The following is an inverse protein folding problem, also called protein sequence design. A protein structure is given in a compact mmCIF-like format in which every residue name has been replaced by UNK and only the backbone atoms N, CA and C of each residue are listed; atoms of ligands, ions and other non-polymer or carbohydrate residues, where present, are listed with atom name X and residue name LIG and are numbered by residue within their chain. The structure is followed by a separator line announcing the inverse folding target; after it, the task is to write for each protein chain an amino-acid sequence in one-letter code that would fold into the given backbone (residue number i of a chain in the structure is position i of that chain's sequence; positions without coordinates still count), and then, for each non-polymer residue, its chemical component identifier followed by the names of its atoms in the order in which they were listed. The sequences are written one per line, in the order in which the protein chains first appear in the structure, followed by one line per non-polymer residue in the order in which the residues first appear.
data_IF_789148524385
#
_entry.id   IF_789148524385
#
_cell.length_a   1.000
_cell.length_b   1.000
_cell.length_c   1.000
_cell.angle_alpha   90.00
_cell.angle_beta   90.00
_cell.angle_gamma   90.00
#
_symmetry.space_group_name_H-M   'P 1'
#
loop_
_entity.id
_entity.type
_entity.pdbx_description
1 polymer ?
#
# COMPACT_ATOMS: atom_id res chain seq x y z
N UNK A 1 -6.27 -12.64 -18.18
CA UNK A 1 -6.27 -11.27 -18.21
C UNK A 1 -5.50 -11.44 -16.80
N UNK A 2 -3.98 -11.08 -16.73
CA UNK A 2 -3.27 -11.42 -15.46
C UNK A 2 -3.44 -11.07 -14.36
N UNK A 3 -3.34 -11.83 -13.10
CA UNK A 3 -2.57 -11.11 -11.87
C UNK A 3 -1.89 -9.79 -11.57
N UNK A 4 -1.33 -9.63 -12.35
CA UNK A 4 -0.10 -8.45 -12.39
C UNK A 4 -1.29 -7.53 -13.13
N UNK A 5 -1.83 -7.45 -14.31
CA UNK A 5 -2.75 -6.00 -14.84
C UNK A 5 -3.85 -5.76 -13.46
N UNK A 6 -4.37 -7.06 -12.34
CA UNK A 6 -5.53 -6.47 -11.38
C UNK A 6 -4.78 -5.83 -10.38
N UNK A 7 -4.08 -5.54 -10.26
CA UNK A 7 -2.92 -5.15 -8.82
C UNK A 7 -3.03 -3.55 -9.34
N UNK A 8 -3.35 -2.61 -7.92
CA UNK A 8 -2.68 -1.37 -8.27
C UNK A 8 -1.39 -1.49 -8.03
N UNK A 9 -0.92 -0.36 -8.72
CA UNK A 9 0.32 -0.24 -9.47
C UNK A 9 0.31 1.11 -8.07
N UNK A 10 2.10 1.39 -8.01
CA UNK A 10 2.33 2.67 -7.73
C UNK A 10 1.77 4.19 -8.27
N UNK A 11 0.83 4.34 -6.84
CA UNK A 11 0.04 5.46 -7.49
C UNK A 11 0.55 7.03 -7.84
N UNK A 12 -0.06 6.81 -9.11
CA UNK A 12 0.33 8.28 -9.98
C UNK A 12 0.00 9.65 -9.39
N UNK A 13 0.27 10.31 -8.96
CA UNK A 13 0.03 11.54 -8.32
C UNK A 13 0.59 11.31 -6.83
N UNK A 14 1.24 10.90 -6.63
CA UNK A 14 2.10 10.95 -5.23
C UNK A 14 1.95 12.51 -4.98
N UNK A 15 2.76 13.20 -6.00
CA UNK A 15 3.04 14.58 -5.65
C UNK A 15 1.64 16.14 -5.38
N UNK A 16 0.50 14.81 -6.11
CA UNK A 16 -0.51 15.65 -5.96
C UNK A 16 -1.71 15.19 -4.65
N UNK A 17 -1.11 14.38 -4.06
CA UNK A 17 -1.85 13.99 -3.07
C UNK A 17 -2.46 12.40 -3.44
N UNK A 18 -1.86 11.61 -4.21
CA UNK A 18 -2.54 10.60 -4.25
C UNK A 18 -1.98 9.04 -3.49
N UNK A 19 -2.18 8.56 -2.69
CA UNK A 19 -1.79 7.52 -1.86
C UNK A 19 -2.19 6.40 -1.99
N UNK A 20 -3.16 6.07 -2.52
CA UNK A 20 -3.95 5.06 -2.86
C UNK A 20 -4.63 4.30 -4.06
N UNK A 21 -4.07 3.47 -4.36
CA UNK A 21 -3.94 2.57 -5.96
C UNK A 21 -4.79 1.18 -5.59
N UNK A 22 -5.89 1.18 -5.37
CA UNK A 22 -6.75 -0.24 -4.93
C UNK A 22 -6.94 -1.71 -6.29
N UNK A 23 -6.12 -1.00 -7.65
CA UNK A 23 -6.01 -1.81 -8.69
C UNK A 23 -7.85 -2.20 -9.18
N UNK A 24 -7.85 -3.53 -9.65
CA UNK A 24 -8.80 -4.51 -10.40
C UNK A 24 -9.45 -5.24 -9.16
N UNK A 25 -10.42 -4.63 -8.12
CA UNK A 25 -10.70 -5.96 -7.23
C UNK A 25 -11.68 -7.14 -7.88
N UNK A 26 -13.01 -6.93 -8.55
CA UNK A 26 -13.09 -7.93 -9.28
C UNK A 26 -12.95 -8.82 -10.41
N UNK A 27 -11.95 -7.83 -11.33
CA UNK A 27 -10.94 -8.73 -12.48
C UNK A 27 -10.34 -9.33 -11.35
N UNK A 28 -9.30 -9.22 -10.46
CA UNK A 28 -8.87 -10.02 -9.70
C UNK A 28 -9.39 -11.28 -8.97
N UNK A 29 -10.93 -10.83 -8.60
CA UNK A 29 -12.00 -12.12 -8.48
C UNK A 29 -11.98 -13.35 -9.56
N UNK A 30 -12.01 -12.38 -10.77
CA UNK A 30 -12.45 -13.27 -11.76
C UNK A 30 -11.59 -14.03 -12.02
N UNK A 31 -10.34 -14.46 -11.47
CA UNK A 31 -9.38 -14.99 -12.66
C UNK A 31 -9.38 -16.51 -12.00
N UNK A 32 -9.85 -16.93 -12.51
CA UNK A 32 -9.70 -18.54 -13.04
C UNK A 32 -9.11 -19.25 -13.97
N UNK A 33 -7.66 -19.56 -13.40
CA UNK A 33 -6.67 -20.48 -14.80
C UNK A 33 -6.45 -21.40 -14.28
N UNK A 34 -5.96 -22.40 -15.59
CA UNK A 34 -5.22 -23.26 -15.11
C UNK A 34 -3.73 -23.78 -15.56
N UNK A 35 -2.99 -23.58 -14.49
CA UNK A 35 -1.66 -23.77 -14.99
C UNK A 35 -0.72 -25.19 -14.19
N UNK A 36 -0.90 -25.80 -15.11
CA UNK A 36 0.01 -27.06 -14.83
C UNK A 36 -0.92 -28.31 -14.26
N UNK A 37 -2.49 -28.22 -14.47
CA UNK A 37 -3.40 -28.67 -13.66
C UNK A 37 -3.64 -28.46 -12.25
N UNK A 38 -3.29 -27.30 -11.95
CA UNK A 38 -3.71 -26.79 -10.68
C UNK A 38 -4.26 -25.65 -11.13
N UNK A 39 -5.85 -25.35 -10.43
CA UNK A 39 -6.52 -24.45 -10.69
C UNK A 39 -5.96 -23.35 -9.93
N UNK A 40 -5.73 -22.10 -10.34
CA UNK A 40 -5.22 -21.16 -9.86
C UNK A 40 -6.61 -20.03 -9.74
N UNK A 41 -6.67 -19.47 -8.74
CA UNK A 41 -7.77 -18.48 -8.77
C UNK A 41 -7.30 -17.36 -7.97
N UNK A 42 -7.80 -16.23 -8.30
CA UNK A 42 -7.15 -14.95 -7.69
C UNK A 42 -7.89 -14.58 -6.12
N UNK A 43 -7.18 -14.31 -5.26
CA UNK A 43 -7.08 -13.64 -4.17
C UNK A 43 -6.75 -12.18 -3.85
N UNK A 44 -7.85 -11.16 -3.62
CA UNK A 44 -7.33 -9.93 -3.08
C UNK A 44 -6.95 -9.70 -2.04
N UNK A 45 -5.98 -9.07 -1.54
CA UNK A 45 -5.10 -8.22 -0.32
C UNK A 45 -5.32 -6.94 -1.05
N UNK A 46 -5.26 -5.79 0.42
CA UNK A 46 -5.03 -4.90 0.19
C UNK A 46 -3.32 -4.42 1.22
N UNK A 47 -2.38 -4.09 0.64
CA UNK A 47 -1.28 -3.83 1.49
C UNK A 47 -1.38 -2.61 1.97
N UNK A 48 -0.80 -2.34 2.91
CA UNK A 48 -0.17 -1.34 3.70
C UNK A 48 1.13 -0.51 3.86
N UNK A 49 1.95 -0.16 3.40
CA UNK A 49 2.89 0.87 3.19
C UNK A 49 2.79 1.86 4.22
N UNK A 50 3.71 1.82 5.76
CA UNK A 50 3.74 1.98 6.81
C UNK A 50 5.31 3.06 6.43
N UNK A 51 5.02 4.49 6.16
CA UNK A 51 6.47 5.49 6.17
C UNK A 51 6.92 5.75 7.51
N UNK A 52 7.68 4.67 8.44
CA UNK A 52 8.05 4.61 9.67
C UNK A 52 8.71 5.78 9.98
N UNK A 53 8.26 6.70 11.14
CA UNK A 53 8.58 7.89 11.51
C UNK A 53 10.07 8.17 11.84
N UNK A 54 10.86 8.37 11.14
CA UNK A 54 12.23 8.90 11.52
C UNK A 54 12.53 10.40 11.53
N UNK A 55 11.28 10.70 12.49
CA UNK A 55 11.23 12.24 13.16
C UNK A 55 12.15 12.21 14.31
N UNK A 56 13.74 12.14 14.00
CA UNK A 56 14.56 12.70 14.85
C UNK A 56 14.31 13.86 14.88
N UNK A 57 13.87 14.13 16.20
CA UNK A 57 13.57 14.90 17.44
C UNK A 57 14.27 16.35 17.50
N UNK A 58 14.40 17.14 15.96
CA UNK A 58 15.02 18.47 15.89
C UNK A 58 13.92 19.03 16.39
N UNK A 59 14.02 19.73 17.60
CA UNK A 59 13.14 21.21 17.70
C UNK A 59 13.25 22.02 16.68
N UNK A 60 12.24 22.29 16.43
CA UNK A 60 11.87 23.21 15.29
C UNK A 60 11.72 24.16 16.11
N UNK A 61 12.89 25.05 16.33
CA UNK A 61 12.93 26.34 16.63
C UNK A 61 12.25 27.41 16.33
N UNK A 62 11.28 27.78 17.29
CA UNK A 62 10.26 28.75 16.75
C UNK A 62 10.14 29.87 17.12
N UNK A 63 11.28 30.33 15.71
CA UNK A 63 11.51 31.33 15.27
C UNK A 63 11.33 31.67 13.57
N UNK A 64 9.77 30.62 12.94
CA UNK A 64 9.41 30.58 11.69
C UNK A 64 8.56 31.29 11.48
N UNK A 65 8.46 31.81 10.24
CA UNK A 65 7.62 33.11 9.62
C UNK A 65 6.20 32.01 9.67
N UNK A 66 5.42 32.69 10.25
CA UNK A 66 3.49 32.37 9.86
C UNK A 66 3.16 32.03 8.41
N UNK A 67 3.85 32.10 7.53
CA UNK A 67 3.54 31.33 5.98
C UNK A 67 4.22 29.78 6.82
N UNK A 68 4.94 29.65 6.72
CA UNK A 68 5.72 28.33 6.96
C UNK A 68 5.50 27.01 8.34
N UNK A 69 4.44 28.05 8.99
CA UNK A 69 3.62 27.37 10.14
C UNK A 69 2.36 26.54 9.38
N UNK A 70 2.16 27.07 8.35
CA UNK A 70 0.69 26.34 7.65
C UNK A 70 1.13 24.92 6.91
N UNK A 71 2.51 25.36 6.19
CA UNK A 71 3.12 24.30 5.63
C UNK A 71 3.73 23.27 6.73
N UNK A 72 4.30 23.90 7.33
CA UNK A 72 4.76 22.70 8.89
C UNK A 72 3.50 21.97 9.10
N UNK A 73 2.50 22.26 9.54
CA UNK A 73 1.37 21.63 9.59
C UNK A 73 0.49 20.85 8.71
N UNK A 74 0.52 21.10 7.43
CA UNK A 74 0.16 20.69 6.66
C UNK A 74 1.37 18.80 6.56
N UNK A 75 2.28 19.50 6.24
CA UNK A 75 3.70 18.15 6.57
C UNK A 75 3.53 17.43 7.66
N UNK A 76 2.72 17.76 8.86
CA UNK A 76 2.82 17.15 10.09
C UNK A 76 1.83 16.45 10.24
N UNK A 77 0.26 17.20 9.57
CA UNK A 77 -1.22 16.16 9.11
C UNK A 77 -0.53 15.30 8.23
N UNK A 78 0.38 15.32 7.55
CA UNK A 78 0.50 14.54 6.49
C UNK A 78 1.29 13.30 7.15
N UNK A 79 2.06 13.20 7.85
CA UNK A 79 3.08 12.20 8.72
C UNK A 79 2.23 11.39 9.24
N UNK A 80 0.82 11.91 9.66
CA UNK A 80 -0.23 10.55 10.20
C UNK A 80 -0.94 10.32 8.83
N UNK A 81 -1.17 10.87 7.46
CA UNK A 81 -1.43 9.63 6.42
C UNK A 81 -0.45 9.25 5.78
N UNK A 82 0.70 8.90 6.47
CA UNK A 82 1.81 8.57 5.32
C UNK A 82 2.01 6.67 5.14
N UNK A 83 0.89 6.44 5.04
CA UNK A 83 0.66 4.98 4.38
C UNK A 83 0.87 4.87 3.02
N UNK A 84 1.23 4.55 2.07
CA UNK A 84 0.96 4.29 0.66
C UNK A 84 0.16 2.82 0.73
N UNK A 85 -1.03 3.18 0.06
CA UNK A 85 -2.29 2.20 0.05
C UNK A 85 -2.13 1.32 -1.02
N UNK A 86 -1.89 0.01 -1.44
CA UNK A 86 -2.25 -0.78 -2.50
C UNK A 86 -2.68 -1.61 -2.56
N UNK A 87 -4.02 -2.00 -3.84
CA UNK A 87 -4.64 -3.46 -3.73
C UNK A 87 -3.32 -4.34 -4.68
N UNK A 88 -2.87 -5.96 -4.29
CA UNK A 88 -2.66 -6.55 -4.85
C UNK A 88 -3.34 -7.89 -4.94
N UNK A 89 -2.99 -8.62 -5.99
CA UNK A 89 -3.64 -9.67 -6.95
C UNK A 89 -2.56 -10.85 -6.58
N UNK A 90 -3.26 -11.56 -5.77
CA UNK A 90 -2.31 -13.12 -4.93
C UNK A 90 -2.71 -14.46 -5.82
N UNK A 91 -2.29 -15.45 -6.43
CA UNK A 91 -2.70 -16.91 -6.32
C UNK A 91 -3.55 -16.75 -4.75
N UNK A 92 -4.57 -17.95 -5.05
CA UNK A 92 -5.38 -18.43 -4.20
C UNK A 92 -4.40 -19.18 -2.98
N UNK A 93 -3.44 -19.92 -3.57
CA UNK A 93 -2.47 -20.99 -2.99
C UNK A 93 -1.76 -20.49 -1.70
N UNK A 94 -1.86 -18.93 -2.26
CA UNK A 94 -0.92 -18.19 -1.51
C UNK A 94 -1.01 -18.30 -0.29
N UNK A 95 -0.31 -18.76 1.11
CA UNK A 95 -0.88 -18.63 2.60
C UNK A 95 -0.80 -17.48 3.04
N UNK A 96 -1.78 -16.64 3.92
CA UNK A 96 -1.76 -15.39 4.85
C UNK A 96 0.06 -15.89 5.65
N UNK A 97 0.03 -16.58 5.95
CA UNK A 97 1.54 -16.98 6.78
C UNK A 97 2.88 -16.62 6.14
N UNK A 98 2.86 -17.33 4.88
CA UNK A 98 3.91 -17.13 3.53
C UNK A 98 4.18 -15.50 3.26
N UNK A 99 2.65 -15.00 2.72
CA UNK A 99 2.67 -13.49 3.06
C UNK A 99 3.19 -12.59 3.72
N UNK A 100 3.01 -13.22 5.27
CA UNK A 100 3.22 -11.97 6.35
C UNK A 100 4.63 -12.67 6.71
N UNK A 101 5.32 -13.68 6.57
CA UNK A 101 6.40 -13.72 6.40
C UNK A 101 7.69 -13.23 5.49
N UNK A 102 7.16 -12.86 4.36
CA UNK A 102 7.71 -11.86 3.27
C UNK A 102 7.49 -10.05 3.71
N UNK A 103 6.18 -9.96 4.24
CA UNK A 103 5.50 -8.66 4.53
C UNK A 103 6.55 -8.39 5.42
N UNK A 104 7.18 -8.88 6.94
CA UNK A 104 7.53 -8.70 8.18
C UNK A 104 8.51 -7.99 7.64
N UNK A 105 9.43 -8.44 6.56
CA UNK A 105 11.23 -8.36 6.14
C UNK A 105 10.85 -6.57 6.00
N UNK A 106 9.78 -5.81 5.58
CA UNK A 106 9.62 -4.76 5.11
C UNK A 106 8.72 -3.96 5.87
N UNK A 107 8.96 -3.15 5.86
CA UNK A 107 7.46 -2.05 6.89
C UNK A 107 6.13 -1.83 6.19
N UNK A 108 5.76 -3.16 5.95
CA UNK A 108 4.23 -3.62 5.36
C UNK A 108 3.97 -4.25 5.80
N UNK A 109 2.33 -3.77 5.81
CA UNK A 109 1.03 -4.80 6.47
C UNK A 109 0.09 -4.93 5.08
N UNK A 110 -0.43 -6.01 5.32
CA UNK A 110 -1.46 -7.29 4.13
C UNK A 110 -2.13 -7.49 4.92
N UNK A 111 -3.74 -7.09 4.46
CA UNK A 111 -4.89 -7.57 5.56
C UNK A 111 -6.14 -8.76 3.60
N UNK A 112 -5.62 -9.80 3.68
CA UNK A 112 -7.35 -10.44 2.66
C UNK A 112 -8.18 -9.83 3.09
N UNK A 113 -9.03 -9.46 1.66
CA UNK A 113 -10.58 -8.79 2.10
C UNK A 113 -11.22 -10.50 1.21
N UNK A 114 -12.07 -11.09 1.82
CA UNK A 114 -13.25 -12.33 1.46
C UNK A 114 -14.25 -11.30 1.24
#
# INVERSE_FOLDING_TARGET
MSLWDSMGHFPHGILSGTFFDPGNYDQCLSISDEIDALPIQGKYCVMEFRLNKTIENRDVSTKMDPNWIEILRFLNKWSHYSGIDNGICLPSQCSDEEIQTIVSKSYVSIHSLD
#
